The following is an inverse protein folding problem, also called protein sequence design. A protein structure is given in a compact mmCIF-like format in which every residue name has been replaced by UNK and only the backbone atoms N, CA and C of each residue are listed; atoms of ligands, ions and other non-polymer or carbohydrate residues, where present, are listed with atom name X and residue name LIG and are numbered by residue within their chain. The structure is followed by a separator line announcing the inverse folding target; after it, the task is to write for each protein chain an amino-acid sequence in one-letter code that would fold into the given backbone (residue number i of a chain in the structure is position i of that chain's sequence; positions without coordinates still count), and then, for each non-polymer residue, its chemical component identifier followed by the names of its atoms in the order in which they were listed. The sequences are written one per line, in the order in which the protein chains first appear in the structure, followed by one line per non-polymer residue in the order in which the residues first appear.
data_IF_946391784450
#
_entry.id   IF_946391784450
#
_cell.length_a   1.000
_cell.length_b   1.000
_cell.length_c   1.000
_cell.angle_alpha   90.00
_cell.angle_beta   90.00
_cell.angle_gamma   90.00
#
_symmetry.space_group_name_H-M   'P 1'
#
loop_
_entity.id
_entity.type
_entity.pdbx_description
1 polymer ?
#
# COMPACT_ATOMS: atom_id res chain seq x y z
N UNK A 1 -9.73 -7.63 -4.28
CA UNK A 1 -9.40 -6.45 -5.23
C UNK A 1 -7.85 -5.96 -4.56
N UNK A 2 -7.70 -5.59 -4.26
CA UNK A 2 -6.63 -5.44 -3.06
C UNK A 2 -5.01 -6.32 -3.78
N UNK A 3 -5.03 -7.24 -3.57
CA UNK A 3 -4.13 -8.67 -4.03
C UNK A 3 -3.94 -8.22 -5.78
N UNK A 4 -5.06 -7.97 -6.60
CA UNK A 4 -4.97 -7.58 -8.05
C UNK A 4 -4.84 -6.40 -8.26
N UNK A 5 -4.84 -5.44 -7.47
CA UNK A 5 -3.90 -3.85 -8.18
C UNK A 5 -2.61 -3.80 -7.51
N UNK A 6 -2.22 -4.58 -6.93
CA UNK A 6 -0.77 -4.89 -6.62
C UNK A 6 -0.02 -5.71 -8.07
N UNK A 7 -0.44 -6.56 -8.56
CA UNK A 7 -0.33 -7.24 -10.41
C UNK A 7 -0.09 -6.03 -11.12
N UNK A 8 -0.67 -5.09 -11.24
CA UNK A 8 -0.65 -3.52 -11.65
C UNK A 8 -0.20 -2.52 -11.37
N UNK A 9 1.53 -2.55 -10.99
CA UNK A 9 2.29 -2.14 -10.56
C UNK A 9 3.53 -1.97 -11.44
N UNK A 10 3.98 -1.08 -12.05
CA UNK A 10 4.92 -1.39 -13.36
C UNK A 10 6.23 -0.09 -12.48
N UNK A 11 7.21 -0.85 -12.88
CA UNK A 11 8.64 0.10 -12.45
C UNK A 11 9.54 0.28 -13.98
N UNK A 12 9.99 0.55 -14.56
CA UNK A 12 11.35 1.08 -14.97
C UNK A 12 12.39 2.32 -14.61
N UNK A 13 13.55 1.86 -13.68
CA UNK A 13 14.07 2.70 -13.05
C UNK A 13 15.10 3.76 -14.29
N UNK A 14 15.10 2.83 -15.52
CA UNK A 14 15.81 3.45 -16.59
C UNK A 14 14.95 4.52 -17.09
N UNK A 15 13.87 4.61 -17.19
CA UNK A 15 13.37 5.57 -17.68
C UNK A 15 12.20 6.08 -16.39
N UNK A 16 12.75 6.44 -14.75
CA UNK A 16 12.16 7.11 -14.26
C UNK A 16 10.56 6.86 -14.18
N UNK A 17 10.78 5.18 -14.45
CA UNK A 17 8.67 4.99 -14.60
C UNK A 17 8.82 4.07 -13.03
N UNK A 18 7.67 4.55 -12.51
CA UNK A 18 7.14 4.24 -11.37
C UNK A 18 5.40 4.85 -10.67
N UNK A 19 5.14 3.44 -11.13
CA UNK A 19 3.30 3.46 -12.05
C UNK A 19 2.48 2.54 -11.07
N UNK A 20 1.23 2.78 -10.80
CA UNK A 20 0.30 1.53 -10.94
C UNK A 20 -1.18 2.06 -10.81
N UNK A 21 -1.83 0.97 -11.56
CA UNK A 21 -3.47 1.46 -11.85
C UNK A 21 -3.68 0.61 -10.18
N UNK A 22 -4.89 1.91 -10.13
CA UNK A 22 -5.86 1.43 -9.01
C UNK A 22 -7.33 1.80 -9.25
N UNK A 23 -8.02 1.17 -8.87
CA UNK A 23 -9.48 1.29 -9.30
C UNK A 23 -9.98 2.75 -8.42
N UNK A 24 -10.41 4.01 -8.80
CA UNK A 24 -10.64 4.84 -7.84
C UNK A 24 -12.22 4.91 -7.64
N UNK A 25 -13.13 4.19 -8.52
CA UNK A 25 -14.52 4.18 -8.19
C UNK A 25 -14.46 3.10 -6.54
N UNK A 26 -13.90 2.72 -5.68
CA UNK A 26 -14.19 2.28 -4.50
C UNK A 26 -14.26 4.07 -3.06
N UNK A 27 -13.74 4.84 -4.03
CA UNK A 27 -13.51 6.07 -3.35
C UNK A 27 -11.61 6.42 -2.80
N UNK A 28 -11.55 7.51 -3.41
CA UNK A 28 -9.94 7.83 -3.92
C UNK A 28 -9.82 9.51 -3.19
N UNK A 29 -8.74 9.60 -1.73
CA UNK A 29 -8.08 11.11 -1.82
C UNK A 29 -7.62 11.59 -2.59
N UNK A 30 -7.36 12.65 -3.61
CA UNK A 30 -6.25 13.39 -3.97
C UNK A 30 -6.06 14.65 -3.76
N UNK A 31 -4.97 14.87 -3.99
CA UNK A 31 -4.36 16.35 -3.49
C UNK A 31 -4.97 17.10 -5.23
N UNK A 32 -5.23 18.16 -4.75
CA UNK A 32 -5.82 19.36 -5.95
C UNK A 32 -4.78 19.18 -6.81
N UNK A 33 -3.49 19.94 -6.64
CA UNK A 33 -2.70 19.50 -7.60
C UNK A 33 -2.59 18.58 -7.99
N UNK A 34 -2.90 17.46 -8.00
CA UNK A 34 -2.49 16.15 -8.59
C UNK A 34 -3.76 16.18 -9.71
N UNK A 35 -4.82 16.54 -9.76
CA UNK A 35 -6.36 16.85 -10.12
C UNK A 35 -5.43 17.75 -11.44
N UNK A 36 -5.15 18.76 -11.36
CA UNK A 36 -4.59 19.89 -12.13
C UNK A 36 -4.23 19.85 -13.42
N UNK A 37 -3.13 19.00 -12.33
CA UNK A 37 -1.82 18.55 -13.46
C UNK A 37 -2.35 17.37 -14.66
N UNK A 38 -3.23 16.40 -14.02
CA UNK A 38 -3.30 15.79 -14.71
C UNK A 38 -4.85 16.12 -15.75
N UNK A 39 -5.30 17.01 -15.47
CA UNK A 39 -6.49 17.65 -16.86
C UNK A 39 -5.57 18.39 -17.29
N UNK A 40 -4.11 19.29 -17.22
CA UNK A 40 -2.88 19.96 -17.78
C UNK A 40 -2.44 19.00 -19.52
N UNK A 41 -2.06 18.05 -17.96
CA UNK A 41 -1.38 16.25 -19.05
C UNK A 41 -2.18 15.98 -20.08
N UNK A 42 -3.56 15.93 -19.91
CA UNK A 42 -4.89 15.95 -20.85
C UNK A 42 -4.96 16.95 -21.88
N UNK A 43 -5.22 17.95 -21.68
CA UNK A 43 -4.99 19.08 -22.64
C UNK A 43 -4.42 18.89 -23.34
N UNK A 44 -3.08 18.83 -22.76
CA UNK A 44 -2.09 18.62 -23.95
C UNK A 44 -1.71 17.16 -24.98
N UNK A 45 -2.75 16.49 -24.22
CA UNK A 45 -2.54 14.86 -24.97
C UNK A 45 -3.86 15.03 -26.05
N UNK A 46 -3.14 14.16 -27.34
CA UNK A 46 -4.50 13.89 -28.53
C UNK A 46 -4.89 12.71 -28.01
N UNK A 47 -5.78 12.83 -27.25
CA UNK A 47 -6.48 11.69 -26.58
C UNK A 47 -7.41 12.06 -27.21
N UNK A 48 -8.52 11.04 -27.54
CA UNK A 48 -9.51 11.37 -28.89
C UNK A 48 -10.92 11.31 -27.19
N UNK A 49 -11.99 12.40 -27.95
CA UNK A 49 -13.11 12.61 -27.21
C UNK A 49 -13.85 11.20 -26.48
N UNK A 50 -13.59 10.04 -26.80
CA UNK A 50 -13.97 8.60 -26.25
C UNK A 50 -12.88 8.61 -25.14
N UNK A 51 -11.91 8.61 -25.53
CA UNK A 51 -11.33 8.15 -23.90
C UNK A 51 -10.61 8.94 -22.75
N UNK A 52 -11.21 10.68 -22.98
CA UNK A 52 -11.36 11.41 -22.09
C UNK A 52 -12.32 11.18 -21.42
N UNK A 53 -13.21 10.57 -21.56
CA UNK A 53 -14.36 10.29 -20.98
C UNK A 53 -14.24 9.00 -19.90
N UNK A 54 -12.95 7.95 -20.26
CA UNK A 54 -12.76 6.64 -19.25
C UNK A 54 -11.07 7.58 -18.84
N UNK A 55 -11.18 8.94 -18.38
CA UNK A 55 -9.50 9.21 -17.98
C UNK A 55 -9.51 8.76 -16.49
N UNK A 56 -10.71 7.98 -16.04
CA UNK A 56 -10.23 7.64 -14.64
C UNK A 56 -9.21 6.49 -14.81
N UNK A 57 -9.79 5.40 -15.65
CA UNK A 57 -8.25 4.70 -16.27
C UNK A 57 -6.94 4.85 -16.17
N UNK A 58 -6.86 5.82 -16.85
CA UNK A 58 -5.76 7.23 -17.19
C UNK A 58 -5.02 7.13 -15.97
N UNK A 59 -6.08 7.68 -14.86
CA UNK A 59 -5.39 8.90 -13.99
C UNK A 59 -4.94 8.31 -12.89
N UNK A 60 -4.60 6.98 -12.95
CA UNK A 60 -3.65 6.48 -11.77
C UNK A 60 -2.26 6.62 -11.98
N UNK A 61 -2.25 5.58 -13.47
CA UNK A 61 -1.36 5.21 -14.23
C UNK A 61 -0.72 6.18 -14.50
N UNK A 62 -1.27 7.80 -15.22
CA UNK A 62 -0.52 8.58 -15.84
C UNK A 62 0.05 9.87 -14.85
N UNK A 63 0.19 9.76 -13.34
CA UNK A 63 0.30 10.44 -12.46
C UNK A 63 2.01 9.87 -12.41
N UNK A 64 2.39 8.66 -12.79
CA UNK A 64 3.56 8.15 -12.27
C UNK A 64 4.00 8.11 -10.77
N UNK A 65 3.20 7.77 -9.84
CA UNK A 65 2.94 7.42 -9.03
C UNK A 65 2.66 6.33 -8.27
N UNK A 66 2.84 5.06 -7.57
CA UNK A 66 2.56 4.13 -6.91
C UNK A 66 0.96 4.32 -6.16
N UNK A 67 0.12 4.29 -6.40
CA UNK A 67 -1.17 4.30 -5.77
C UNK A 67 -1.08 3.80 -4.27
N UNK A 68 -1.41 4.52 -3.16
CA UNK A 68 -1.52 4.22 -1.86
C UNK A 68 -3.17 3.77 -1.57
N UNK A 69 -3.38 2.36 -1.37
CA UNK A 69 -4.44 1.49 -1.16
C UNK A 69 -4.53 1.30 0.22
N UNK A 70 -5.22 1.68 0.92
CA UNK A 70 -5.79 1.51 2.39
C UNK A 70 -6.71 0.11 2.05
N UNK A 71 -6.54 -0.81 2.74
CA UNK A 71 -7.03 -2.13 3.54
C UNK A 71 -8.45 -1.62 3.88
N UNK A 72 -9.52 -1.50 3.85
CA UNK A 72 -10.87 -1.10 4.75
C UNK A 72 -11.89 -2.88 4.55
N UNK A 73 -12.58 -2.72 5.87
CA UNK A 73 -14.11 -3.36 5.54
C UNK A 73 -15.21 -3.34 4.19
N UNK A 74 -14.83 -1.83 3.49
CA UNK A 74 -15.99 -1.65 2.90
C UNK A 74 -15.64 -2.63 1.22
N UNK A 75 -17.40 -2.84 1.02
CA UNK A 75 -17.59 -3.71 0.00
C UNK A 75 -17.10 -2.88 -0.93
N UNK A 76 -16.29 -2.96 -2.24
CA UNK A 76 -16.48 -2.43 -3.46
C UNK A 76 -18.06 -1.92 -3.91
N UNK A 77 -18.18 -0.71 -4.27
CA UNK A 77 -19.35 -0.40 -5.29
C UNK A 77 -19.64 -1.26 -6.56
N UNK A 78 -21.33 -1.87 -6.33
CA UNK A 78 -21.73 -2.81 -7.21
C UNK A 78 -21.60 -2.32 -8.67
N UNK A 79 -20.31 -3.06 -9.56
CA UNK A 79 -19.84 -2.62 -11.06
C UNK A 79 -21.26 -3.23 -11.80
N UNK A 80 -22.27 -3.98 -11.38
CA UNK A 80 -23.21 -4.45 -12.04
C UNK A 80 -24.01 -3.62 -13.60
N UNK A 81 -23.90 -2.44 -13.00
CA UNK A 81 -24.64 -0.97 -13.90
C UNK A 81 -23.74 -0.15 -14.77
N UNK A 82 -22.16 -0.40 -14.43
CA UNK A 82 -21.95 0.79 -14.25
C UNK A 82 -21.95 1.30 -15.78
N UNK A 83 -21.60 0.02 -16.66
CA UNK A 83 -21.22 0.20 -18.44
C UNK A 83 -22.56 -1.27 -18.96
N UNK A 84 -23.24 -0.75 -19.22
CA UNK A 84 -24.35 -2.07 -19.87
C UNK A 84 -23.86 -3.13 -20.54
N UNK A 85 -24.55 -4.43 -20.00
CA UNK A 85 -23.97 -5.47 -19.75
C UNK A 85 -23.78 -6.31 -21.05
N UNK A 86 -23.48 -6.09 -22.15
CA UNK A 86 -23.17 -6.21 -23.67
C UNK A 86 -21.50 -6.34 -23.93
N UNK A 87 -20.67 -5.86 -23.04
CA UNK A 87 -19.38 -5.26 -23.43
C UNK A 87 -18.43 -6.05 -22.28
N UNK A 88 -17.73 -6.78 -22.65
CA UNK A 88 -16.21 -7.22 -21.97
C UNK A 88 -15.93 -6.29 -21.20
N UNK A 89 -16.01 -5.88 -20.09
CA UNK A 89 -15.65 -4.62 -19.01
C UNK A 89 -14.27 -4.67 -19.09
N UNK A 90 -13.65 -5.84 -18.76
CA UNK A 90 -12.16 -6.00 -18.80
C UNK A 90 -11.42 -6.27 -19.97
N UNK A 91 -11.57 -6.26 -20.81
CA UNK A 91 -11.24 -6.04 -21.74
C UNK A 91 -11.41 -4.35 -22.47
N UNK A 92 -11.96 -4.06 -21.92
CA UNK A 92 -11.78 -2.33 -21.83
C UNK A 92 -10.72 -1.63 -20.71
N UNK A 93 -10.88 -2.09 -19.87
CA UNK A 93 -9.56 -1.55 -18.65
C UNK A 93 -8.29 -2.32 -18.69
N UNK A 94 -8.71 -3.41 -19.38
CA UNK A 94 -6.55 -4.43 -20.16
C UNK A 94 -5.98 -2.98 -21.31
N UNK A 95 -7.05 -2.83 -22.03
CA UNK A 95 -6.63 -1.65 -23.20
C UNK A 95 -6.20 -0.27 -22.97
N UNK A 96 -6.93 0.21 -21.90
CA UNK A 96 -6.83 1.82 -21.52
C UNK A 96 -5.63 1.64 -20.40
N UNK A 97 -5.30 0.42 -19.89
CA UNK A 97 -3.97 0.32 -18.75
C UNK A 97 -3.16 0.19 -19.57
N UNK A 98 -3.05 -0.58 -20.90
CA UNK A 98 -2.10 -1.08 -21.70
C UNK A 98 -1.65 -0.27 -22.42
N UNK A 99 -2.78 1.17 -23.49
CA UNK A 99 -2.49 2.44 -23.67
C UNK A 99 -1.65 3.38 -22.90
N UNK A 100 -2.34 3.58 -21.76
CA UNK A 100 -1.96 4.41 -20.93
C UNK A 100 -0.08 4.34 -20.28
N UNK A 101 -0.09 3.03 -20.29
CA UNK A 101 1.86 2.54 -19.79
C UNK A 101 2.18 2.68 -21.21
N UNK A 102 1.96 2.75 -22.51
CA UNK A 102 2.96 2.55 -23.82
C UNK A 102 2.92 4.55 -23.61
N UNK A 103 1.76 4.82 -23.39
CA UNK A 103 2.22 6.66 -23.84
C UNK A 103 3.20 6.86 -22.82
N UNK A 104 3.36 6.55 -21.32
CA UNK A 104 4.11 7.02 -19.93
C UNK A 104 5.39 6.51 -20.81
N UNK A 105 5.52 5.27 -20.65
CA UNK A 105 6.98 4.67 -21.38
C UNK A 105 7.06 5.61 -22.56
N UNK A 106 6.48 5.68 -23.60
CA UNK A 106 7.21 6.96 -24.79
C UNK A 106 7.53 8.24 -24.58
N UNK A 107 6.30 8.89 -23.12
CA UNK A 107 7.50 10.33 -22.77
C UNK A 107 8.27 10.30 -22.38
N UNK A 108 8.42 9.11 -21.32
CA UNK A 108 9.64 9.20 -20.01
C UNK A 108 10.46 8.45 -20.84
N UNK A 109 10.39 8.04 -22.17
CA UNK A 109 12.16 7.95 -23.12
C UNK A 109 12.22 8.87 -23.54
N UNK A 110 11.72 10.24 -23.72
CA UNK A 110 11.79 11.35 -24.74
C UNK A 110 11.68 11.18 -26.13
N UNK A 111 11.18 9.64 -26.52
CA UNK A 111 10.98 9.53 -28.18
C UNK A 111 9.53 10.31 -28.64
N UNK A 112 9.05 10.56 -27.96
CA UNK A 112 7.72 11.79 -28.00
C UNK A 112 6.53 10.83 -29.22
N UNK A 113 6.79 9.64 -29.85
CA UNK A 113 6.16 9.42 -31.09
C UNK A 113 5.69 7.80 -30.48
N UNK A 114 4.41 8.10 -30.02
CA UNK A 114 3.28 6.69 -30.28
C UNK A 114 2.97 6.05 -31.30
N UNK A 115 3.56 4.91 -32.07
CA UNK A 115 3.12 3.74 -32.98
C UNK A 115 3.37 4.74 -34.62
N UNK A 116 4.49 5.56 -34.89
CA UNK A 116 4.43 6.54 -36.04
C UNK A 116 3.00 7.60 -36.27
N UNK A 117 2.66 8.16 -35.27
CA UNK A 117 1.43 8.76 -34.69
C UNK A 117 1.73 9.78 -34.42
N UNK A 118 1.51 11.65 -35.32
CA UNK A 118 2.27 12.82 -34.51
C UNK A 118 1.42 13.45 -33.03
N UNK A 119 0.63 12.17 -32.40
CA UNK A 119 0.10 12.32 -31.44
C UNK A 119 1.34 12.56 -29.82
N UNK A 120 1.75 14.40 -29.99
CA UNK A 120 2.13 14.61 -28.89
C UNK A 120 1.72 13.88 -27.72
N UNK A 121 2.36 13.23 -26.97
CA UNK A 121 1.90 12.82 -25.72
C UNK A 121 2.51 13.69 -24.58
N UNK A 122 2.09 15.06 -24.81
CA UNK A 122 2.94 15.58 -23.73
C UNK A 122 4.64 16.00 -24.26
N UNK A 123 5.24 16.28 -22.98
CA UNK A 123 6.64 16.70 -22.89
C UNK A 123 6.95 15.75 -21.39
N UNK A 124 8.37 15.21 -21.86
CA UNK A 124 8.63 14.70 -20.62
C UNK A 124 8.63 15.07 -19.12
N UNK A 125 9.32 16.88 -19.52
CA UNK A 125 9.16 17.39 -18.59
C UNK A 125 7.44 17.49 -17.61
N UNK A 126 6.91 17.59 -18.35
CA UNK A 126 4.76 16.95 -17.93
C UNK A 126 5.24 16.08 -16.54
N UNK A 127 6.03 15.06 -16.66
CA UNK A 127 5.88 14.07 -16.12
C UNK A 127 7.38 14.28 -14.62
N UNK A 128 6.32 13.93 -13.30
CA UNK A 128 7.41 13.37 -12.62
C UNK A 128 8.57 12.48 -12.70
N UNK A 129 9.44 12.28 -12.90
CA UNK A 129 10.90 11.28 -12.67
C UNK A 129 10.67 10.60 -11.06
N UNK A 130 11.03 11.26 -10.57
CA UNK A 130 11.23 11.20 -9.42
C UNK A 130 9.87 10.30 -8.21
N UNK A 131 9.74 9.78 -7.30
CA UNK A 131 8.78 8.98 -6.78
C UNK A 131 8.79 10.20 -5.90
N UNK A 132 7.28 10.34 -5.56
CA UNK A 132 6.52 11.21 -4.25
C UNK A 132 6.94 10.55 -2.80
N UNK A 133 7.67 11.38 -1.71
CA UNK A 133 8.01 11.02 -0.47
C UNK A 133 6.57 10.95 0.47
N UNK A 134 6.73 10.26 1.34
CA UNK A 134 7.58 8.71 1.57
C UNK A 134 7.36 7.69 0.53
N UNK A 135 9.02 7.17 0.06
CA UNK A 135 9.09 6.12 -1.25
C UNK A 135 8.38 4.99 -0.67
N UNK A 136 7.92 4.18 -2.10
CA UNK A 136 6.70 3.12 -1.40
C UNK A 136 6.93 2.36 -0.61
N UNK A 137 8.72 1.81 -0.14
CA UNK A 137 9.18 1.01 0.71
C UNK A 137 9.10 1.50 2.17
N UNK A 138 9.26 2.76 2.25
CA UNK A 138 8.65 3.66 3.47
C UNK A 138 7.25 3.85 3.93
N UNK A 139 6.03 3.62 3.22
CA UNK A 139 4.44 3.53 2.77
C UNK A 139 4.35 2.53 3.61
N UNK A 140 4.00 2.48 5.73
CA UNK A 140 3.63 1.53 5.98
C UNK A 140 2.20 1.69 6.35
N UNK A 141 1.56 2.92 5.91
CA UNK A 141 -0.18 2.56 6.54
C UNK A 141 -0.62 1.99 5.81
N UNK A 142 -1.89 0.90 6.46
CA UNK A 142 -2.16 -0.13 5.67
C UNK A 142 -3.40 -0.33 5.77
N UNK A 143 -3.88 0.32 6.91
CA UNK A 143 -5.37 0.38 7.17
C UNK A 143 -6.08 1.66 8.09
N UNK A 144 -7.03 2.48 8.32
CA UNK A 144 -7.64 2.56 9.45
C UNK A 144 -8.15 1.73 10.09
N UNK A 145 -8.09 1.94 11.91
CA UNK A 145 -8.88 1.44 12.66
C UNK A 145 -10.07 1.85 12.79
N UNK A 146 -11.27 0.96 13.20
CA UNK A 146 -12.57 0.73 13.09
C UNK A 146 -13.21 2.26 13.88
N UNK A 147 -12.76 2.42 14.51
CA UNK A 147 -13.31 3.75 15.12
C UNK A 147 -12.66 5.01 14.84
N UNK A 148 -11.81 5.19 13.92
CA UNK A 148 -11.01 6.16 13.53
C UNK A 148 -10.28 7.13 13.59
N UNK A 149 -9.68 6.56 14.93
CA UNK A 149 -8.92 7.14 15.91
C UNK A 149 -7.62 6.86 15.31
N UNK A 150 -7.04 5.78 14.57
CA UNK A 150 -5.64 5.82 14.12
C UNK A 150 -5.61 5.00 12.71
N UNK A 151 -4.79 4.99 12.79
CA UNK A 151 -4.08 4.22 11.48
C UNK A 151 -3.12 2.96 11.43
N UNK A 152 -3.16 2.12 11.20
CA UNK A 152 -2.71 0.77 11.36
C UNK A 152 -1.12 0.86 10.73
N UNK A 153 0.16 0.62 10.96
CA UNK A 153 1.25 0.93 10.36
C UNK A 153 1.86 -0.61 10.35
N UNK A 154 2.63 -1.16 9.55
CA UNK A 154 3.43 -1.91 9.34
C UNK A 154 4.37 -2.22 8.01
N UNK A 155 5.89 -2.59 8.19
CA UNK A 155 6.54 -2.68 7.32
C UNK A 155 6.73 -4.26 6.70
N UNK A 156 5.59 -5.20 6.83
CA UNK A 156 5.94 -6.30 6.70
C UNK A 156 4.57 -6.24 4.84
N UNK A 157 4.81 -6.05 4.21
CA UNK A 157 4.31 -6.16 3.21
C UNK A 157 3.89 -7.54 2.83
N UNK A 158 2.39 -8.40 2.56
CA UNK A 158 2.26 -9.52 1.93
C UNK A 158 2.65 -9.55 0.54
N UNK A 159 2.55 -8.59 -0.20
CA UNK A 159 2.89 -8.54 -1.81
C UNK A 159 4.73 -8.05 -1.73
N UNK A 160 5.43 -8.48 -3.24
CA UNK A 160 6.39 -8.35 -3.77
C UNK A 160 6.77 -6.89 -3.73
N UNK A 161 7.75 -6.07 -3.52
CA UNK A 161 7.66 -4.69 -4.56
C UNK A 161 7.73 -4.65 -5.36
N UNK A 162 7.42 -3.43 -5.99
CA UNK A 162 7.37 -3.36 -7.52
C UNK A 162 8.91 -3.58 -8.85
N UNK A 163 10.15 -3.07 -7.75
CA UNK A 163 11.25 -3.51 -7.65
C UNK A 163 11.58 -4.96 -8.22
N UNK A 164 10.65 -6.34 -8.01
CA UNK A 164 10.73 -7.37 -8.43
C UNK A 164 10.23 -7.30 -10.05
N UNK A 165 9.46 -6.96 -10.33
CA UNK A 165 9.27 -7.17 -11.60
C UNK A 165 9.53 -5.62 -12.15
N UNK A 166 10.04 -5.76 -13.22
CA UNK A 166 10.87 -4.49 -15.06
C UNK A 166 9.19 -4.44 -15.30
N UNK A 167 9.06 -3.63 -15.31
CA UNK A 167 8.20 -2.96 -16.94
C UNK A 167 9.02 -2.80 -17.96
N UNK A 168 9.02 -4.50 -19.07
CA UNK A 168 9.60 -3.77 -20.38
C UNK A 168 8.46 -4.27 -21.44
N UNK A 169 7.66 -3.10 -21.86
CA UNK A 169 7.49 -2.88 -23.18
C UNK A 169 7.42 -4.03 -24.66
N UNK A 170 7.85 -5.22 -24.34
CA UNK A 170 8.71 -5.69 -25.24
C UNK A 170 7.39 -5.73 -26.44
N UNK A 171 7.93 -5.30 -27.53
CA UNK A 171 7.10 -5.23 -29.13
C UNK A 171 8.27 -6.64 -29.98
N UNK A 172 9.45 -7.13 -28.80
CA UNK A 172 10.27 -7.71 -29.62
C UNK A 172 9.72 -9.89 -29.77
N UNK A 173 8.61 -9.85 -29.07
CA UNK A 173 8.27 -11.25 -29.23
C UNK A 173 6.61 -11.36 -29.74
N UNK A 174 6.61 -10.06 -30.75
CA UNK A 174 5.59 -10.50 -31.86
C UNK A 174 5.67 -11.32 -32.55
N UNK A 175 5.06 -12.67 -32.96
CA UNK A 175 5.59 -13.59 -33.69
C UNK A 175 5.14 -12.76 -35.12
N UNK A 176 6.26 -12.63 -36.06
CA UNK A 176 6.39 -11.77 -37.01
C UNK A 176 4.93 -12.65 -38.49
N UNK A 177 4.07 -13.09 -37.48
CA UNK A 177 2.95 -13.68 -38.55
C UNK A 177 2.04 -13.62 -38.11
N UNK A 178 0.93 -13.07 -39.05
CA UNK A 178 -0.76 -12.94 -39.19
C UNK A 178 -1.63 -12.53 -38.12
N UNK A 179 -2.32 -11.04 -38.61
CA UNK A 179 -3.91 -10.74 -38.05
C UNK A 179 -4.10 -10.81 -36.83
N UNK A 180 -3.14 -10.26 -36.19
CA UNK A 180 -3.29 -9.44 -34.36
C UNK A 180 -4.07 -8.37 -34.52
N UNK A 181 -4.99 -8.16 -33.84
CA UNK A 181 -5.41 -7.05 -33.88
C UNK A 181 -4.56 -6.15 -32.92
N UNK A 182 -4.67 -4.86 -32.35
CA UNK A 182 -3.82 -4.04 -31.53
C UNK A 182 -4.56 -3.84 -30.30
N UNK A 183 -6.01 -4.08 -30.21
CA UNK A 183 -6.16 -4.76 -28.96
C UNK A 183 -5.90 -6.25 -28.38
N UNK A 184 -5.70 -7.01 -29.13
CA UNK A 184 -5.50 -8.21 -28.60
C UNK A 184 -4.08 -8.14 -28.51
N UNK A 185 -2.99 -7.83 -29.16
CA UNK A 185 -1.41 -6.95 -28.61
C UNK A 185 -1.37 -6.78 -27.49
N UNK A 186 -2.35 -5.60 -26.91
CA UNK A 186 -2.16 -5.11 -25.72
C UNK A 186 -2.43 -5.70 -24.62
N UNK A 187 -3.61 -6.85 -24.49
CA UNK A 187 -4.04 -7.62 -23.76
C UNK A 187 -2.60 -8.48 -23.46
N UNK A 188 -2.01 -9.24 -23.94
CA UNK A 188 -0.91 -9.94 -24.32
C UNK A 188 0.17 -9.10 -23.23
N UNK A 189 0.74 -8.52 -23.62
CA UNK A 189 1.73 -7.48 -22.41
C UNK A 189 1.24 -7.11 -21.37
N UNK A 190 0.25 -6.80 -21.06
CA UNK A 190 -0.68 -6.88 -19.71
C UNK A 190 -0.53 -8.13 -18.87
N UNK A 191 -0.77 -9.03 -19.61
CA UNK A 191 -1.02 -10.45 -19.41
C UNK A 191 0.69 -11.04 -19.09
N UNK A 192 0.95 -10.68 -19.71
CA UNK A 192 2.60 -10.94 -19.36
C UNK A 192 3.44 -10.19 -18.16
N UNK A 193 2.81 -9.39 -18.08
CA UNK A 193 3.29 -8.82 -16.94
C UNK A 193 2.59 -9.49 -15.48
N UNK A 194 1.32 -9.59 -15.97
CA UNK A 194 0.73 -10.39 -14.79
C UNK A 194 1.28 -11.55 -14.14
N UNK A 195 1.61 -12.38 -15.60
CA UNK A 195 1.75 -13.61 -15.57
C UNK A 195 3.23 -13.91 -14.49
N UNK A 196 4.33 -12.99 -14.92
CA UNK A 196 5.74 -12.52 -14.12
C UNK A 196 5.16 -12.23 -12.49
N UNK A 197 4.43 -11.71 -12.36
CA UNK A 197 3.76 -11.13 -10.89
C UNK A 197 3.30 -12.68 -10.22
N UNK A 198 2.44 -13.27 -11.21
CA UNK A 198 1.84 -14.44 -10.37
C UNK A 198 3.03 -15.63 -10.26
N UNK A 199 4.34 -15.70 -10.87
CA UNK A 199 4.98 -16.62 -10.50
C UNK A 199 5.85 -16.24 -9.08
N UNK A 200 5.76 -15.54 -8.61
CA UNK A 200 6.56 -14.58 -7.80
C UNK A 200 5.39 -15.19 -5.94
N UNK A 201 6.34 -14.90 -5.39
CA UNK A 201 5.86 -15.90 -4.22
C UNK A 201 5.18 -14.58 -3.06
N UNK A 202 3.47 -15.10 -3.02
CA UNK A 202 2.33 -13.41 -2.67
C UNK A 202 1.45 -14.82 -2.48
N UNK A 203 0.63 -14.45 -1.26
CA UNK A 203 -0.33 -14.92 -0.69
C UNK A 203 -1.54 -14.78 -2.01
N UNK A 204 -2.09 -16.24 -2.06
CA UNK A 204 -3.26 -15.97 -3.01
C UNK A 204 -4.77 -15.21 -2.62
N UNK A 205 -5.60 -15.30 -3.03
CA UNK A 205 -6.54 -14.41 -2.82
C UNK A 205 -7.39 -14.89 -1.96
N UNK A 206 -7.88 -16.09 -1.18
CA UNK A 206 -8.42 -16.30 -0.19
C UNK A 206 -7.66 -15.96 1.03
N UNK A 207 -6.54 -15.92 0.84
CA UNK A 207 -5.33 -15.69 2.13
C UNK A 207 -5.69 -14.08 2.43
N UNK A 208 -5.56 -13.56 1.28
CA UNK A 208 -5.48 -12.31 1.76
C UNK A 208 -7.07 -11.67 1.88
N UNK A 209 -8.09 -12.44 1.87
CA UNK A 209 -9.26 -12.12 2.39
C UNK A 209 -9.91 -12.60 3.54
N UNK A 210 -9.09 -13.30 4.09
CA UNK A 210 -9.35 -14.40 5.55
C UNK A 210 -8.28 -13.38 6.51
N UNK A 211 -6.57 -12.82 5.86
CA UNK A 211 -5.96 -12.29 6.86
C UNK A 211 -5.15 -10.94 6.94
N UNK A 212 -6.13 -9.70 6.11
CA UNK A 212 -5.88 -8.87 5.60
C UNK A 212 -5.89 -7.62 7.05
N UNK A 213 -4.88 -6.62 6.47
CA UNK A 213 -4.53 -5.40 7.38
C UNK A 213 -5.22 -4.83 8.61
N UNK A 214 -6.56 -4.91 7.94
CA UNK A 214 -7.56 -3.97 8.79
C UNK A 214 -8.32 -4.98 9.99
N UNK A 215 -7.79 -6.43 9.75
CA UNK A 215 -8.31 -7.36 10.83
C UNK A 215 -7.42 -7.33 12.32
N UNK A 216 -6.63 -6.42 12.01
CA UNK A 216 -6.04 -5.84 13.11
C UNK A 216 -6.32 -4.89 14.70
N UNK A 217 -6.91 -4.74 13.67
CA UNK A 217 -7.92 -3.08 13.95
C UNK A 217 -8.98 -2.59 13.78
N UNK A 218 -10.19 -3.67 13.96
CA UNK A 218 -11.29 -3.40 13.76
C UNK A 218 -12.28 -4.12 14.72
N UNK A 219 -11.99 -3.86 15.98
CA UNK A 219 -12.40 -4.70 17.38
C UNK A 219 -12.76 -5.79 16.93
N UNK A 220 -12.75 -6.52 16.04
CA UNK A 220 -13.45 -7.84 16.58
C UNK A 220 -12.12 -9.53 16.35
N UNK A 221 -12.17 -9.44 17.84
CA UNK A 221 -10.98 -10.49 18.83
C UNK A 221 -11.19 -12.12 17.72
N UNK A 222 -12.43 -11.93 16.84
CA UNK A 222 -12.33 -13.35 15.87
C UNK A 222 -11.99 -13.17 14.50
N UNK A 223 -11.56 -11.67 14.26
CA UNK A 223 -10.79 -12.07 12.70
C UNK A 223 -9.78 -11.52 13.14
N UNK A 224 -8.52 -11.86 12.34
CA UNK A 224 -6.64 -11.66 12.40
C UNK A 224 -6.18 -11.28 11.29
N UNK A 225 -5.21 -9.88 11.36
CA UNK A 225 -4.22 -10.08 10.44
C UNK A 225 -3.24 -10.98 10.24
N UNK A 226 -2.50 -11.65 9.46
CA UNK A 226 -1.83 -12.74 9.60
C UNK A 226 -0.65 -12.18 8.86
N UNK A 227 0.87 -12.48 9.21
CA UNK A 227 2.01 -12.05 7.70
C UNK A 227 2.00 -12.83 6.92
N UNK A 228 2.09 -12.88 5.66
CA UNK A 228 2.39 -14.26 4.98
C UNK A 228 3.48 -14.97 4.99
N UNK A 229 4.79 -13.98 5.34
CA UNK A 229 5.96 -14.87 5.60
C UNK A 229 6.55 -14.61 7.20
N UNK A 230 7.56 -15.40 7.79
CA UNK A 230 8.23 -15.05 8.87
C UNK A 230 8.74 -13.88 9.29
N UNK A 231 8.42 -13.17 9.80
CA UNK A 231 8.97 -11.58 10.26
C UNK A 231 11.02 -11.82 10.67
N UNK A 232 11.29 -10.66 9.69
CA UNK A 232 13.01 -10.63 9.69
C UNK A 232 13.10 -9.39 10.98
N UNK A 233 14.51 -9.58 11.46
CA UNK A 233 15.06 -8.35 12.39
C UNK A 233 14.54 -7.26 12.10
N UNK A 234 13.58 -6.35 13.24
CA UNK A 234 13.13 -5.13 12.32
C UNK A 234 11.88 -4.90 12.07
N UNK A 235 11.47 -5.98 11.51
CA UNK A 235 10.26 -5.63 10.90
C UNK A 235 9.40 -5.19 12.16
N UNK A 236 8.38 -3.99 12.50
CA UNK A 236 7.25 -3.79 12.73
C UNK A 236 5.80 -4.19 12.62
N UNK A 237 5.04 -4.03 13.58
CA UNK A 237 3.65 -3.10 12.98
C UNK A 237 3.65 -2.41 14.24
N UNK A 238 2.02 -1.38 14.31
CA UNK A 238 1.80 -0.76 15.11
C UNK A 238 0.89 0.34 14.71
N UNK A 239 0.52 1.50 15.56
CA UNK A 239 -0.30 2.44 15.25
C UNK A 239 -0.13 3.85 15.43
N UNK A 240 -0.20 4.43 13.99
CA UNK A 240 -0.68 5.96 14.61
C UNK A 240 -2.06 6.81 15.02
N UNK A 241 -2.02 7.28 15.76
CA UNK A 241 -3.13 8.01 16.25
C UNK A 241 -3.33 8.92 15.24
N UNK A 242 -4.64 9.56 15.47
CA UNK A 242 -5.05 11.03 14.52
C UNK A 242 -4.86 12.53 15.60
N UNK A 243 -5.34 11.58 16.93
CA UNK A 243 -5.04 13.09 18.16
C UNK A 243 -3.58 11.92 18.26
N UNK A 244 -3.03 12.78 19.44
CA UNK A 244 -1.51 12.44 20.08
C UNK A 244 -2.47 11.82 21.25
N UNK A 245 -1.54 10.71 22.25
CA UNK A 245 -2.40 10.16 23.47
C UNK A 245 -1.42 10.99 24.11
N UNK A 246 -1.70 12.34 24.84
CA UNK A 246 -1.55 12.97 25.72
C UNK A 246 -0.92 11.87 26.90
N UNK A 247 -2.25 11.07 27.13
CA UNK A 247 -2.17 10.38 28.58
C UNK A 247 -1.04 9.10 28.36
N UNK A 248 -0.28 9.02 27.18
CA UNK A 248 0.69 7.79 27.10
C UNK A 248 1.62 8.05 28.32
N UNK A 249 1.67 9.04 28.52
CA UNK A 249 3.36 9.37 29.90
C UNK A 249 2.70 9.65 31.16
N UNK A 250 1.58 9.42 31.03
CA UNK A 250 0.88 9.11 32.87
C UNK A 250 -0.23 7.91 33.14
N UNK A 251 -0.69 7.25 31.74
CA UNK A 251 -2.08 6.41 31.76
C UNK A 251 -1.92 5.04 30.85
N UNK A 252 -0.96 5.09 29.74
CA UNK A 252 -0.74 3.71 29.24
C UNK A 252 -1.03 2.52 29.97
N UNK A 253 -1.51 2.84 31.00
CA UNK A 253 -0.89 1.31 32.29
C UNK A 253 -0.93 0.10 31.06
N UNK A 254 -1.89 0.08 30.37
CA UNK A 254 -1.52 -1.19 29.42
C UNK A 254 -1.80 -1.06 28.06
N UNK A 255 -0.93 -2.18 27.71
CA UNK A 255 -0.68 -1.99 26.15
C UNK A 255 -1.43 -4.02 25.89
N UNK A 256 -2.31 -4.28 25.22
CA UNK A 256 -2.23 -5.61 24.93
C UNK A 256 -2.49 -5.67 23.28
N UNK A 257 -1.93 -7.03 23.35
CA UNK A 257 -1.94 -7.72 21.72
C UNK A 257 -2.31 -8.91 21.88
N UNK A 258 -3.55 -8.98 21.10
CA UNK A 258 -4.44 -10.38 20.69
C UNK A 258 -3.99 -11.53 19.55
N UNK A 259 -3.36 -12.85 19.74
CA UNK A 259 -3.39 -13.47 18.80
C UNK A 259 -4.00 -15.08 18.99
N UNK A 260 -4.48 -15.83 18.22
CA UNK A 260 -4.87 -16.72 18.67
C UNK A 260 -3.52 -18.01 18.08
N UNK A 261 -2.20 -17.77 17.55
CA UNK A 261 -0.98 -18.15 17.61
C UNK A 261 -0.55 -18.05 18.87
N UNK A 262 -0.20 -19.08 19.47
CA UNK A 262 0.60 -19.44 20.65
C UNK A 262 2.20 -19.00 20.67
N UNK A 263 2.25 -19.24 19.08
CA UNK A 263 3.84 -19.31 18.62
C UNK A 263 3.95 -17.83 18.33
N UNK A 264 2.96 -16.82 18.08
CA UNK A 264 2.99 -15.42 17.86
C UNK A 264 3.21 -14.71 19.34
N UNK A 265 2.19 -15.38 20.24
CA UNK A 265 2.73 -14.53 22.05
C UNK A 265 3.69 -14.78 22.25
N UNK A 266 4.36 -15.97 21.74
CA UNK A 266 5.78 -16.55 23.13
C UNK A 266 7.08 -15.65 21.76
N UNK A 267 6.53 -15.39 20.55
CA UNK A 267 7.77 -14.61 19.85
C UNK A 267 7.56 -13.07 20.53
N UNK A 268 6.70 -12.43 20.55
CA UNK A 268 6.29 -11.02 20.81
C UNK A 268 6.83 -11.17 22.27
N UNK A 269 6.29 -12.30 23.54
CA UNK A 269 7.28 -11.63 24.70
C UNK A 269 8.81 -12.03 24.59
N UNK A 270 9.20 -12.76 23.81
CA UNK A 270 10.50 -12.70 23.66
C UNK A 270 11.60 -11.96 23.17
N UNK A 271 10.84 -11.21 21.99
CA UNK A 271 11.43 -10.19 20.75
C UNK A 271 10.82 -9.20 20.42
N UNK A 272 9.50 -8.62 20.97
CA UNK A 272 9.02 -7.53 20.53
C UNK A 272 9.72 -6.51 21.97
N UNK A 273 10.15 -5.25 21.13
CA UNK A 273 10.09 -4.34 21.41
C UNK A 273 9.13 -3.06 20.93
N UNK A 274 8.53 -2.24 22.00
CA UNK A 274 7.96 -1.55 21.94
C UNK A 274 8.86 0.09 22.07
N UNK A 275 8.44 0.70 20.74
CA UNK A 275 8.62 2.26 20.91
C UNK A 275 7.50 3.33 20.23
N UNK A 276 7.85 4.02 20.77
CA UNK A 276 6.66 5.31 20.68
C UNK A 276 7.63 5.99 20.29
N UNK A 277 6.89 7.00 19.51
CA UNK A 277 7.21 8.62 18.93
C UNK A 277 6.11 9.93 19.27
N UNK A 278 6.60 11.47 18.75
CA UNK A 278 5.71 11.69 18.77
C UNK A 278 5.10 12.74 17.43
N UNK A 279 6.32 12.18 16.74
CA UNK A 279 6.51 12.92 15.02
C UNK A 279 6.86 11.57 14.09
N UNK A 280 7.19 10.41 14.50
CA UNK A 280 7.60 9.83 13.55
C UNK A 280 9.18 9.44 12.90
N UNK A 281 9.88 10.10 13.24
CA UNK A 281 11.02 10.52 13.29
C UNK A 281 12.00 9.87 14.17
N UNK A 282 11.48 10.46 15.18
CA UNK A 282 12.31 9.97 16.85
C UNK A 282 11.50 9.06 17.85
N UNK A 283 12.26 8.08 17.75
CA UNK A 283 12.05 7.01 18.46
C UNK A 283 12.36 6.68 19.81
N UNK A 284 11.81 6.08 20.63
CA UNK A 284 12.24 6.09 21.86
C UNK A 284 11.65 4.73 22.52
N UNK A 285 12.22 3.84 23.19
CA UNK A 285 12.52 2.79 23.75
C UNK A 285 11.56 2.33 25.09
N UNK A 286 10.05 2.20 24.78
CA UNK A 286 9.58 1.80 26.00
C UNK A 286 9.38 0.57 26.71
N UNK A 287 9.21 0.66 27.80
CA UNK A 287 9.64 -0.57 29.30
C UNK A 287 8.40 -0.87 29.67
N UNK A 288 8.26 -2.41 30.37
CA UNK A 288 7.46 -2.33 31.13
C UNK A 288 7.02 -3.75 31.42
N UNK A 289 6.28 -3.98 32.64
CA UNK A 289 6.35 -5.45 32.75
C UNK A 289 5.49 -6.51 31.60
N UNK A 290 6.26 -7.13 31.34
CA UNK A 290 5.53 -8.09 30.22
C UNK A 290 4.59 -9.55 30.60
N UNK A 291 3.43 -9.68 30.54
CA UNK A 291 2.75 -10.81 31.18
C UNK A 291 1.59 -11.44 29.63
N UNK A 292 2.16 -12.97 29.59
CA UNK A 292 1.77 -13.22 29.14
C UNK A 292 -0.28 -14.05 29.43
N UNK A 293 -1.20 -13.69 28.82
CA UNK A 293 -2.36 -14.33 29.13
C UNK A 293 -2.83 -15.50 27.85
N UNK A 294 -4.04 -16.10 28.76
CA UNK A 294 -4.62 -16.99 26.97
C UNK A 294 -4.65 -16.06 26.04
N UNK A 295 -4.22 -16.32 24.90
CA UNK A 295 -4.39 -15.37 23.68
C UNK A 295 -4.43 -13.71 23.71
N UNK A 296 -3.52 -13.35 24.43
CA UNK A 296 -2.75 -12.54 24.49
C UNK A 296 -1.38 -12.38 24.81
N UNK A 297 -0.74 -11.01 24.79
CA UNK A 297 0.67 -10.10 25.48
C UNK A 297 -0.21 -8.97 25.82
N UNK A 298 0.09 -8.74 27.51
CA UNK A 298 0.11 -7.81 27.69
C UNK A 298 1.40 -6.93 28.28
N UNK A 299 1.36 -5.27 28.17
CA UNK A 299 2.59 -4.86 28.85
C UNK A 299 1.77 -3.82 29.53
N UNK A 300 2.18 -3.64 31.12
CA UNK A 300 1.83 -3.12 32.09
C UNK A 300 2.92 -2.05 32.81
N UNK A 301 2.37 -1.11 33.21
CA UNK A 301 3.07 0.05 33.82
C UNK A 301 4.39 0.61 33.02
N UNK A 302 3.87 0.75 31.74
CA UNK A 302 4.84 1.18 30.36
C UNK A 302 5.20 2.45 30.38
N UNK A 303 6.26 2.60 30.59
CA UNK A 303 7.76 3.68 30.33
C UNK A 303 8.40 3.78 29.62
N UNK A 304 8.01 5.10 28.75
CA UNK A 304 9.20 5.21 27.74
C UNK A 304 9.78 6.22 28.04
N UNK A 305 10.95 5.73 27.54
CA UNK A 305 12.50 6.50 27.95
C UNK A 305 12.62 7.72 27.08
N UNK A 306 13.06 8.76 27.99
CA UNK A 306 13.24 9.91 27.89
C UNK A 306 14.49 10.39 26.77
N UNK A 307 14.31 9.93 25.53
CA UNK A 307 15.69 10.21 24.39
C UNK A 307 15.56 11.39 24.45
N UNK A 308 13.93 11.91 24.55
CA UNK A 308 13.52 13.07 23.64
C UNK A 308 13.66 14.49 24.64
N UNK A 309 14.26 13.93 25.83
CA UNK A 309 15.25 15.47 26.99
C UNK A 309 16.07 15.79 26.21
N UNK A 310 16.78 15.02 25.48
CA UNK A 310 18.12 15.20 25.18
C UNK A 310 17.68 16.06 23.64
N UNK A 311 16.69 16.13 23.12
CA UNK A 311 16.23 16.48 21.84
C UNK A 311 15.27 17.95 22.08
N UNK A 312 15.06 18.25 23.23
CA UNK A 312 13.74 18.62 23.40
C UNK A 312 12.37 19.00 23.19
N UNK A 313 12.39 17.16 22.74
CA UNK A 313 10.85 17.24 22.94
C UNK A 313 10.17 16.74 24.28
N UNK A 314 9.32 17.18 24.69
CA UNK A 314 8.22 17.77 26.16
C UNK A 314 6.78 16.61 25.90
N UNK A 315 7.53 15.89 26.53
CA UNK A 315 6.28 14.54 25.79
C UNK A 315 4.66 14.96 27.15
N UNK A 316 5.04 15.47 27.56
CA UNK A 316 4.25 16.01 28.78
C UNK A 316 2.86 16.91 28.01
N UNK A 317 3.16 17.94 26.72
CA UNK A 317 2.75 18.97 26.08
C UNK A 317 2.23 18.29 24.53
N UNK A 318 2.84 17.40 23.83
CA UNK A 318 2.53 16.67 22.60
C UNK A 318 2.14 15.09 22.62
N UNK A 319 2.05 14.56 23.91
CA UNK A 319 1.43 13.14 23.47
C UNK A 319 2.40 12.44 22.56
N UNK A 320 2.03 11.36 22.64
CA UNK A 320 2.30 10.44 21.71
C UNK A 320 1.19 9.38 20.41
N UNK A 321 1.94 9.91 19.48
CA UNK A 321 1.20 10.05 18.26
C UNK A 321 1.08 8.53 17.43
N UNK A 322 2.73 7.93 17.87
CA UNK A 322 3.19 6.82 17.05
C UNK A 322 3.55 5.67 18.37
N UNK A 323 3.42 4.19 17.61
CA UNK A 323 3.33 3.49 18.57
C UNK A 323 3.87 2.00 17.58
N UNK A 324 5.21 1.53 17.92
CA UNK A 324 5.41 0.47 17.09
C UNK A 324 5.68 -0.66 18.08
N UNK A 325 5.36 -1.72 17.60
CA UNK A 325 5.88 -3.54 18.32
C UNK A 325 7.05 -3.56 16.72
N UNK A 326 8.26 -3.63 17.43
CA UNK A 326 9.41 -4.14 16.68
C UNK A 326 10.49 -5.30 17.10
N UNK A 327 10.35 -5.85 15.95
CA UNK A 327 11.14 -7.60 16.81
C UNK A 327 12.43 -7.04 16.53
N UNK A 328 13.37 -7.91 17.77
CA UNK A 328 14.64 -8.00 17.82
C UNK A 328 14.95 -8.85 16.83
N UNK A 329 14.35 -10.08 17.24
CA UNK A 329 14.99 -10.70 16.55
C UNK A 329 14.17 -11.79 15.30
N UNK A 330 14.44 -12.49 14.10
CA UNK A 330 13.25 -13.05 13.56
C UNK A 330 12.53 -13.73 14.18
N UNK A 331 11.28 -14.02 13.38
CA UNK A 331 10.14 -15.31 14.09
C UNK A 331 10.83 -16.50 12.79
N UNK A 332 10.28 -17.59 13.66
CA UNK A 332 10.47 -18.96 13.10
C UNK A 332 9.29 -18.83 11.88
N UNK A 333 7.73 -18.78 12.60
CA UNK A 333 6.77 -18.79 11.86
C UNK A 333 5.62 -17.37 11.26
N UNK A 334 5.11 -17.25 10.43
CA UNK A 334 4.49 -15.99 10.74
C UNK A 334 3.96 -15.81 12.02
N UNK A 335 3.58 -14.41 11.87
CA UNK A 335 2.97 -13.80 12.79
C UNK A 335 1.10 -13.90 12.62
N UNK A 336 0.27 -13.41 13.95
CA UNK A 336 -1.03 -13.38 13.84
C UNK A 336 -1.58 -12.15 15.02
N UNK A 337 -2.16 -10.90 14.07
CA UNK A 337 -2.62 -10.14 15.37
C UNK A 337 -4.21 -9.86 15.03
N UNK A 338 -4.76 -10.00 16.29
CA UNK A 338 -6.42 -10.33 16.41
C UNK A 338 -6.94 -8.69 16.64
N UNK A 339 -5.95 -8.14 17.73
CA UNK A 339 -6.48 -6.87 18.52
C UNK A 339 -5.07 -6.50 18.20
N UNK A 340 -5.43 -5.22 18.44
CA UNK A 340 -4.57 -4.02 19.74
C UNK A 340 -5.28 -2.85 20.70
N UNK A 341 -4.85 -3.16 21.39
CA UNK A 341 -5.43 -2.53 22.82
C UNK A 341 -4.14 -1.21 23.28
N UNK A 342 -4.48 -0.18 23.54
CA UNK A 342 -3.63 1.12 24.24
C UNK A 342 -4.50 1.41 25.29
N UNK A 343 -4.46 1.15 26.58
CA UNK A 343 -5.41 2.41 27.66
C UNK A 343 -6.43 1.01 27.40
N UNK A 344 -7.70 2.01 27.67
CA UNK A 344 -8.96 1.80 27.75
C UNK A 344 -9.35 1.62 26.11
N UNK A 345 -8.74 1.81 25.54
CA UNK A 345 -9.20 1.83 23.99
C UNK A 345 -8.92 0.31 23.40
N UNK A 346 -9.88 -0.19 23.01
CA UNK A 346 -9.70 -1.10 21.75
C UNK A 346 -9.43 -0.73 20.43
N UNK A 347 -8.79 -1.33 19.51
CA UNK A 347 -8.54 -0.54 17.96
C UNK A 347 -8.85 -1.49 17.34
#
# INVERSE_FOLDING_TARGET
MAAQQRSWTFQNPQLGLHTGFSWLGAGAFMPKKAVFKFLMQLGGSNLWKERVQLGDLFFALWRNQYPVVLSHALAPLDQSSSWSGRIDQWSVVYEHMTDAMFRLTTVLSGTGVVHGSPHRVGAKADFVADEELPSFRDRHTRSSCSNDKCLFQTNVDMFPLPESIKWHPDTSTSPSSTTITPSQQHRDILQAHEARFKSLNFPKPDFVAMHTYHYAVDQDLSTCWQSFLPLEKGSYFGLRFVLPLLELGERAKLIEVWSTFESTLISLGKYMVVKASVDGTNWMTCTGETERTTGSIRMKDLRCTDVGRKIGIQLDTRGIQFLRFEMKEPTATPIEICGIRVGDMLL
#
